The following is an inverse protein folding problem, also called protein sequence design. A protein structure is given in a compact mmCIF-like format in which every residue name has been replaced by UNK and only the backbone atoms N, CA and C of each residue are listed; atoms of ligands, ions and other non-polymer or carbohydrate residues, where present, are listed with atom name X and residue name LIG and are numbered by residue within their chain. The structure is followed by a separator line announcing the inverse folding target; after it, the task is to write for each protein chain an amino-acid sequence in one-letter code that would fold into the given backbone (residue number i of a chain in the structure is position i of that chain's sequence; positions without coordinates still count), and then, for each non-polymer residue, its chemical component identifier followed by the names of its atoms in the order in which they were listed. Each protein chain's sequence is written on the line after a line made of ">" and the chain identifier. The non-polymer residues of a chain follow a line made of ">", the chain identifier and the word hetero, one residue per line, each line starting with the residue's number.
data_IF_334514986288
#
_entry.id   IF_334514986288
#
_cell.length_a   1.000
_cell.length_b   1.000
_cell.length_c   1.000
_cell.angle_alpha   90.00
_cell.angle_beta   90.00
_cell.angle_gamma   90.00
#
_symmetry.space_group_name_H-M   'P 1'
#
loop_
_entity.id
_entity.type
_entity.pdbx_description
1 polymer ?
#
# COMPACT_ATOMS: atom_id res chain seq x y z
N UNK A 1 -12.85 33.47 0.91
CA UNK A 1 -12.94 32.50 -0.53
C UNK A 1 -12.00 33.51 -1.46
N UNK A 2 -10.64 33.81 -0.92
CA UNK A 2 -9.38 34.90 -1.61
C UNK A 2 -8.46 34.30 -1.61
N UNK A 3 -7.67 33.28 -0.98
CA UNK A 3 -6.33 33.13 -0.65
C UNK A 3 -6.02 32.10 -2.10
N UNK A 4 -6.69 30.69 -2.45
CA UNK A 4 -6.30 29.96 -3.65
C UNK A 4 -6.57 30.54 -4.76
N UNK A 5 -7.53 31.57 -5.17
CA UNK A 5 -7.77 31.83 -5.98
C UNK A 5 -6.98 33.55 -6.79
N UNK A 6 -6.12 33.60 -5.74
CA UNK A 6 -5.03 34.73 -6.49
C UNK A 6 -3.60 33.79 -6.60
N UNK A 7 -3.54 33.02 -6.11
CA UNK A 7 -2.41 31.76 -6.61
C UNK A 7 -2.69 31.14 -7.60
N UNK A 8 -3.75 30.85 -8.28
CA UNK A 8 -3.95 29.85 -9.10
C UNK A 8 -4.03 30.47 -10.41
N UNK A 9 -3.77 31.78 -10.56
CA UNK A 9 -4.02 33.08 -11.75
C UNK A 9 -2.94 33.35 -12.47
N UNK A 10 -2.98 33.19 -13.42
CA UNK A 10 -1.84 34.39 -14.40
C UNK A 10 -2.40 35.34 -14.50
N UNK A 11 -1.43 36.50 -14.87
CA UNK A 11 -2.20 37.94 -14.47
C UNK A 11 -3.12 38.25 -16.14
N UNK A 12 -3.00 37.63 -16.58
CA UNK A 12 -3.33 37.74 -17.98
C UNK A 12 -4.55 36.54 -18.90
N UNK A 13 -5.16 35.82 -18.18
CA UNK A 13 -6.09 35.00 -17.85
C UNK A 13 -7.40 35.59 -18.11
N UNK A 14 -8.10 36.36 -18.87
CA UNK A 14 -9.14 36.50 -18.97
C UNK A 14 -10.48 35.77 -18.80
N UNK A 15 -11.44 35.85 -17.46
CA UNK A 15 -12.18 35.11 -17.25
C UNK A 15 -13.44 34.18 -18.25
N UNK A 16 -13.24 32.74 -18.70
CA UNK A 16 -14.15 32.30 -18.58
C UNK A 16 -14.84 31.85 -17.41
N UNK A 17 -15.09 32.29 -16.31
CA UNK A 17 -15.99 31.62 -15.16
C UNK A 17 -15.95 29.83 -15.77
N UNK A 18 -15.78 29.40 -14.85
CA UNK A 18 -16.19 27.81 -15.01
C UNK A 18 -17.85 27.37 -15.75
N UNK A 19 -18.04 27.63 -16.59
CA UNK A 19 -19.54 27.38 -17.72
C UNK A 19 -19.98 26.30 -16.80
N UNK A 20 -21.12 26.19 -15.95
CA UNK A 20 -21.91 25.10 -14.98
C UNK A 20 -21.96 24.27 -16.60
N UNK A 21 -22.57 24.76 -17.98
CA UNK A 21 -22.59 23.88 -18.94
C UNK A 21 -21.11 22.80 -18.61
N UNK A 22 -20.06 23.02 -18.24
CA UNK A 22 -18.88 22.29 -18.77
C UNK A 22 -18.76 21.20 -17.27
N UNK A 23 -19.28 21.97 -15.88
CA UNK A 23 -18.87 20.68 -15.35
C UNK A 23 -20.31 19.93 -15.10
N UNK A 24 -21.86 20.45 -15.65
CA UNK A 24 -22.55 19.30 -15.87
C UNK A 24 -22.06 19.12 -16.95
N UNK A 25 -21.62 19.07 -17.78
CA UNK A 25 -21.37 17.48 -18.90
C UNK A 25 -20.02 16.93 -18.21
N UNK A 26 -19.45 17.71 -17.64
CA UNK A 26 -18.05 16.47 -16.64
C UNK A 26 -18.97 15.54 -16.00
N UNK A 27 -20.08 16.01 -15.33
CA UNK A 27 -20.61 15.18 -14.78
C UNK A 27 -21.82 14.01 -15.53
N UNK A 28 -22.17 14.73 -16.57
CA UNK A 28 -22.68 13.75 -17.47
C UNK A 28 -21.69 12.63 -18.26
N UNK A 29 -20.86 13.14 -18.79
CA UNK A 29 -19.47 11.87 -18.83
C UNK A 29 -19.48 10.85 -17.84
N UNK A 30 -18.69 11.72 -16.74
CA UNK A 30 -18.56 10.57 -15.61
C UNK A 30 -19.53 10.02 -15.53
N UNK A 31 -20.76 10.50 -15.27
CA UNK A 31 -22.00 9.34 -14.81
C UNK A 31 -22.36 8.18 -16.22
N UNK A 32 -22.09 8.68 -17.20
CA UNK A 32 -22.52 7.99 -18.44
C UNK A 32 -21.47 6.65 -18.66
N UNK A 33 -20.05 7.23 -17.97
CA UNK A 33 -18.93 6.24 -18.10
C UNK A 33 -19.05 5.04 -16.86
N UNK A 34 -19.37 5.66 -15.74
CA UNK A 34 -19.08 4.87 -14.14
C UNK A 34 -20.14 4.36 -13.81
N UNK A 35 -22.25 4.52 -14.91
CA UNK A 35 -22.79 4.20 -14.03
C UNK A 35 -23.51 2.83 -14.59
N UNK A 36 -22.92 2.32 -15.92
CA UNK A 36 -23.12 0.98 -16.09
C UNK A 36 -21.99 -0.32 -15.15
N UNK A 37 -21.11 0.32 -14.96
CA UNK A 37 -20.08 -0.25 -13.99
C UNK A 37 -20.68 -0.40 -12.36
N UNK A 38 -21.46 0.62 -11.89
CA UNK A 38 -22.14 0.55 -10.81
C UNK A 38 -23.29 -0.32 -10.73
N UNK A 39 -24.23 0.00 -11.88
CA UNK A 39 -25.25 -0.93 -11.82
C UNK A 39 -24.51 -2.52 -12.03
N UNK A 40 -24.30 -2.76 -12.45
CA UNK A 40 -23.24 -4.38 -12.90
C UNK A 40 -22.69 -4.50 -11.25
N UNK A 41 -21.78 -3.67 -10.74
CA UNK A 41 -21.30 -4.34 -9.14
C UNK A 41 -22.65 -4.60 -7.99
N UNK A 42 -23.52 -3.59 -8.35
CA UNK A 42 -24.81 -3.87 -7.68
C UNK A 42 -25.56 -5.05 -7.67
N UNK A 43 -25.81 -5.36 -9.13
CA UNK A 43 -26.54 -6.11 -9.65
C UNK A 43 -25.90 -7.54 -9.59
N UNK A 44 -24.40 -8.10 -9.27
CA UNK A 44 -23.89 -8.73 -9.12
C UNK A 44 -23.43 -9.02 -7.95
N UNK A 45 -22.61 -8.04 -7.16
CA UNK A 45 -21.94 -8.30 -6.00
C UNK A 45 -23.16 -8.25 -4.93
N UNK A 46 -24.12 -7.38 -5.24
CA UNK A 46 -25.28 -7.03 -4.12
C UNK A 46 -25.13 -5.29 -3.43
N UNK A 47 -24.10 -4.88 -4.34
CA UNK A 47 -23.15 -3.53 -3.47
C UNK A 47 -22.50 -2.87 -4.57
N UNK A 48 -22.40 -1.81 -4.88
CA UNK A 48 -21.41 -1.20 -5.73
C UNK A 48 -19.81 -0.94 -4.84
N UNK A 49 -20.16 -1.18 -3.81
CA UNK A 49 -18.83 -1.30 -2.64
C UNK A 49 -18.20 -2.07 -2.53
N UNK A 50 -17.01 -1.84 -3.29
CA UNK A 50 -15.92 -3.04 -3.47
C UNK A 50 -15.61 -3.71 -1.83
N UNK A 51 -15.96 -5.12 -1.97
CA UNK A 51 -15.66 -5.78 -0.52
C UNK A 51 -14.33 -5.32 0.41
N UNK A 52 -12.87 -5.43 -0.51
CA UNK A 52 -11.72 -4.68 0.17
C UNK A 52 -11.63 -3.57 0.54
N UNK A 53 -12.98 -2.72 0.42
CA UNK A 53 -12.48 -1.04 0.75
C UNK A 53 -13.30 -1.11 2.24
N UNK A 54 -14.17 -2.09 2.45
CA UNK A 54 -15.13 -2.48 3.58
C UNK A 54 -13.95 -3.28 4.96
N UNK A 55 -13.38 -4.19 4.47
CA UNK A 55 -12.42 -4.72 5.07
C UNK A 55 -10.85 -3.83 5.28
N UNK A 56 -10.39 -2.70 4.53
CA UNK A 56 -9.59 -1.97 5.02
C UNK A 56 -10.02 -1.22 5.60
N UNK A 57 -11.21 -0.64 5.53
CA UNK A 57 -11.91 0.31 6.64
C UNK A 57 -11.68 0.11 7.86
N UNK A 58 -12.16 -1.24 8.23
CA UNK A 58 -12.12 -1.97 9.57
C UNK A 58 -10.88 -1.82 10.26
N UNK A 59 -9.56 -1.53 9.79
CA UNK A 59 -7.97 -1.20 10.31
C UNK A 59 -7.82 0.05 9.97
N UNK A 60 -8.36 0.91 9.35
CA UNK A 60 -7.95 2.39 8.92
C UNK A 60 -8.48 3.03 10.40
N UNK A 61 -7.41 4.02 11.12
CA UNK A 61 -8.01 4.55 11.79
C UNK A 61 -8.82 5.91 11.58
N UNK A 62 -9.90 6.44 11.98
CA UNK A 62 -10.92 7.43 11.30
C UNK A 62 -10.16 8.57 11.37
N UNK A 63 -9.90 9.46 10.32
CA UNK A 63 -9.07 10.53 9.95
C UNK A 63 -10.30 12.14 10.21
N UNK A 64 -9.71 12.97 11.06
CA UNK A 64 -10.02 13.75 11.87
C UNK A 64 -9.63 15.46 10.92
N UNK A 65 -10.96 16.51 11.10
CA UNK A 65 -10.59 17.70 10.89
C UNK A 65 -9.22 17.82 11.36
N UNK A 66 -8.80 17.79 11.95
CA UNK A 66 -7.39 18.10 12.90
C UNK A 66 -6.33 17.14 12.07
N UNK A 67 -6.48 16.07 11.53
CA UNK A 67 -5.31 15.40 10.99
C UNK A 67 -5.24 16.53 9.51
N UNK A 68 -6.29 16.98 8.90
CA UNK A 68 -6.38 17.02 7.50
C UNK A 68 -5.61 18.58 7.86
N UNK A 69 -6.47 19.48 8.50
CA UNK A 69 -5.50 20.75 9.31
C UNK A 69 -4.06 20.85 9.40
N UNK A 70 -3.86 19.95 10.25
CA UNK A 70 -2.08 19.81 10.68
C UNK A 70 -1.63 18.92 9.47
N UNK A 71 -2.04 18.71 8.04
CA UNK A 71 -1.31 17.48 6.68
C UNK A 71 -0.19 18.68 6.67
N UNK A 72 -0.36 20.01 6.26
CA UNK A 72 0.91 20.72 5.59
C UNK A 72 1.80 21.00 6.76
N UNK A 73 2.05 20.83 8.06
CA UNK A 73 2.93 21.03 8.90
C UNK A 73 3.35 19.79 9.23
N UNK A 74 2.47 18.73 9.45
CA UNK A 74 3.15 17.46 9.28
C UNK A 74 3.58 16.73 8.30
N UNK A 75 3.55 17.06 6.98
CA UNK A 75 4.36 17.17 5.72
C UNK A 75 5.90 18.08 5.75
N UNK A 76 5.89 19.40 6.38
CA UNK A 76 6.93 20.47 6.84
C UNK A 76 8.18 18.88 7.75
N UNK A 77 7.28 18.29 8.74
CA UNK A 77 8.13 18.03 9.94
C UNK A 77 8.27 16.23 9.25
N UNK A 78 8.12 15.95 8.27
CA UNK A 78 8.49 14.70 7.61
C UNK A 78 7.60 13.56 8.40
N UNK A 79 6.30 13.94 9.05
CA UNK A 79 5.24 12.53 9.82
C UNK A 79 4.24 12.49 8.63
N UNK A 80 4.18 12.70 7.30
CA UNK A 80 2.80 12.45 6.53
C UNK A 80 3.14 11.48 5.20
N UNK A 81 3.02 10.75 4.59
CA UNK A 81 3.03 9.78 3.73
C UNK A 81 3.16 10.66 2.50
N UNK A 82 2.84 11.67 2.53
CA UNK A 82 3.40 12.63 0.95
C UNK A 82 4.95 12.68 1.03
N UNK A 83 5.59 12.78 2.10
CA UNK A 83 7.14 12.85 1.88
C UNK A 83 7.54 11.71 1.31
N UNK A 84 6.72 10.41 1.24
CA UNK A 84 7.40 9.21 0.48
C UNK A 84 7.02 9.04 -0.90
N UNK A 85 6.49 10.47 -1.72
CA UNK A 85 6.11 10.23 -2.91
C UNK A 85 7.10 9.85 -3.82
N UNK A 86 8.60 9.86 -3.44
CA UNK A 86 9.51 9.83 -4.49
C UNK A 86 10.31 8.94 -4.17
N UNK A 87 10.34 7.68 -2.60
CA UNK A 87 10.91 7.09 -2.29
C UNK A 87 10.64 5.95 -2.68
N UNK A 88 11.20 4.75 -2.44
CA UNK A 88 11.51 3.55 -3.41
C UNK A 88 10.30 2.73 -2.20
N UNK A 89 9.45 1.79 -2.69
CA UNK A 89 9.02 0.73 -2.91
C UNK A 89 8.92 -0.01 -1.50
N UNK A 90 8.05 0.24 -0.18
CA UNK A 90 8.43 -0.49 0.82
C UNK A 90 9.58 0.48 1.83
N UNK A 91 10.36 1.34 1.59
CA UNK A 91 11.27 1.89 2.14
C UNK A 91 11.09 1.86 3.41
N UNK A 92 9.61 1.94 4.04
CA UNK A 92 9.74 1.87 5.52
C UNK A 92 10.14 1.00 6.21
N UNK A 93 10.98 -0.48 6.11
CA UNK A 93 11.61 -1.52 6.26
C UNK A 93 13.38 -0.89 6.06
N UNK A 94 13.53 0.02 5.55
CA UNK A 94 15.00 0.41 5.64
C UNK A 94 15.72 -0.20 4.64
N UNK A 95 17.16 -0.06 4.94
CA UNK A 95 17.91 -0.61 3.53
C UNK A 95 18.20 0.13 2.13
N UNK A 96 17.73 1.68 2.74
CA UNK A 96 18.42 2.44 1.78
C UNK A 96 19.09 3.85 1.83
N UNK A 97 20.02 3.96 1.28
CA UNK A 97 21.02 4.95 1.63
C UNK A 97 20.39 6.15 1.81
N UNK A 98 20.98 6.62 3.41
CA UNK A 98 19.81 8.33 3.66
C UNK A 98 20.25 8.88 3.45
N UNK A 99 20.95 9.22 2.15
CA UNK A 99 21.35 10.89 1.60
C UNK A 99 19.57 10.73 0.61
N UNK A 100 19.51 9.52 -0.46
CA UNK A 100 18.52 9.49 -1.41
C UNK A 100 17.26 9.28 -0.58
N UNK A 101 17.08 9.05 0.83
CA UNK A 101 15.99 9.34 1.83
C UNK A 101 15.26 10.66 2.08
N UNK A 102 16.60 11.21 2.27
CA UNK A 102 16.41 13.02 2.19
C UNK A 102 16.37 13.55 1.54
N UNK A 103 16.80 13.31 0.31
CA UNK A 103 16.91 13.52 -1.01
C UNK A 103 15.43 13.45 -1.84
N UNK A 104 14.29 12.42 -1.69
CA UNK A 104 13.44 12.29 -1.76
C UNK A 104 12.53 12.83 -1.30
N UNK A 105 12.36 13.09 0.05
CA UNK A 105 12.11 13.60 1.32
C UNK A 105 11.84 15.17 0.81
N UNK A 106 13.11 15.63 0.41
CA UNK A 106 13.27 17.49 0.02
C UNK A 106 12.57 17.41 -1.54
N UNK A 107 12.53 16.35 -2.37
CA UNK A 107 11.91 16.69 -3.36
C UNK A 107 10.36 16.51 -3.57
N UNK A 108 9.47 15.80 -2.42
CA UNK A 108 8.25 15.77 -2.11
C UNK A 108 7.87 16.77 -1.13
N UNK A 109 8.89 17.44 -0.54
CA UNK A 109 8.08 18.70 0.47
C UNK A 109 8.07 19.84 -0.87
N UNK A 110 9.09 20.23 -1.54
CA UNK A 110 9.30 21.18 -2.50
C UNK A 110 7.82 21.25 -3.58
N UNK A 111 7.73 19.65 -4.09
CA UNK A 111 6.22 19.75 -4.87
C UNK A 111 5.02 19.78 -4.07
N UNK A 112 4.86 19.27 -2.65
CA UNK A 112 3.61 19.63 -1.95
C UNK A 112 3.53 21.08 -1.71
N UNK A 113 4.16 22.23 -1.87
CA UNK A 113 4.24 23.63 -1.13
C UNK A 113 4.50 24.38 -2.54
N UNK A 114 5.02 23.69 -3.68
CA UNK A 114 5.35 24.80 -5.27
C UNK A 114 4.10 25.11 -5.38
N UNK A 115 2.72 25.13 -5.31
CA UNK A 115 1.50 26.13 -5.80
C UNK A 115 1.75 26.98 -4.98
N UNK A 116 1.75 27.14 -3.56
CA UNK A 116 2.16 28.66 -2.97
C UNK A 116 3.47 29.62 -3.58
N UNK A 117 4.29 29.12 -4.62
CA UNK A 117 5.02 30.02 -4.91
C UNK A 117 4.68 30.57 -6.14
N UNK A 118 4.86 32.25 -5.56
CA UNK A 118 4.70 32.42 -7.12
C UNK A 118 4.80 33.16 -8.18
N UNK A 119 6.09 33.09 -8.62
CA UNK A 119 6.87 32.98 -9.22
C UNK A 119 6.93 31.60 -10.58
N UNK A 120 6.09 30.40 -10.10
CA UNK A 120 6.26 29.57 -10.67
C UNK A 120 5.08 29.38 -11.95
N UNK A 121 5.42 28.74 -13.23
CA UNK A 121 3.97 28.94 -14.12
C UNK A 121 2.72 28.58 -12.91
N UNK A 122 1.78 28.85 -14.22
CA UNK A 122 0.36 28.61 -13.51
C UNK A 122 -0.05 26.56 -14.03
N UNK A 123 1.00 26.08 -14.79
CA UNK A 123 0.61 24.68 -14.59
C UNK A 123 1.09 24.29 -13.65
N UNK A 124 2.68 24.49 -12.92
CA UNK A 124 3.14 23.73 -12.68
C UNK A 124 2.65 23.78 -11.30
N UNK A 125 1.84 24.68 -10.86
CA UNK A 125 0.91 25.23 -9.53
C UNK A 125 0.22 24.60 -9.42
N UNK A 126 -0.62 23.80 -10.75
CA UNK A 126 -1.65 23.25 -10.64
C UNK A 126 -1.40 21.80 -10.28
N UNK A 127 -0.17 21.28 -11.75
CA UNK A 127 0.27 20.39 -10.75
C UNK A 127 0.37 19.91 -9.27
N UNK A 128 1.37 21.02 -8.68
CA UNK A 128 1.57 20.69 -7.86
C UNK A 128 0.46 20.73 -6.17
N UNK A 129 -0.20 21.55 -6.85
CA UNK A 129 -1.85 21.57 -5.80
C UNK A 129 -2.63 20.04 -6.02
N UNK A 130 -2.84 19.66 -7.48
CA UNK A 130 -2.99 18.24 -7.66
C UNK A 130 -2.47 17.01 -6.68
N UNK A 131 -0.98 17.03 -6.57
CA UNK A 131 -0.01 16.19 -6.09
C UNK A 131 -0.48 16.86 -4.29
N UNK A 132 -0.66 17.72 -3.69
CA UNK A 132 -0.78 17.91 -2.69
C UNK A 132 -2.61 17.22 -2.23
N UNK A 133 -3.34 17.85 -3.34
CA UNK A 133 -4.86 17.77 -2.72
C UNK A 133 -5.08 15.84 -2.84
N UNK A 134 -4.24 14.67 -3.92
CA UNK A 134 -4.70 13.68 -3.79
C UNK A 134 -4.03 13.16 -3.24
N UNK A 135 -2.61 13.22 -2.83
CA UNK A 135 -1.63 12.62 -1.53
C UNK A 135 -2.23 12.77 -0.25
N UNK A 136 -2.88 14.19 -0.34
CA UNK A 136 -3.84 14.46 1.00
C UNK A 136 -4.86 13.28 1.30
N UNK A 137 -5.68 13.00 0.58
CA UNK A 137 -6.56 11.80 0.09
C UNK A 137 -5.87 10.39 0.27
N UNK A 138 -4.65 10.20 -0.23
CA UNK A 138 -3.89 8.64 0.17
C UNK A 138 -3.41 8.55 1.29
N UNK A 139 -3.35 10.05 2.45
CA UNK A 139 -2.79 9.90 3.57
C UNK A 139 -3.82 9.37 4.51
N UNK A 140 -5.30 9.27 3.99
CA UNK A 140 -5.89 9.01 5.17
C UNK A 140 -6.44 7.43 4.71
N UNK A 141 -5.45 6.77 4.01
CA UNK A 141 -5.97 5.25 3.86
C UNK A 141 -4.88 4.63 4.14
N UNK A 142 -4.63 3.23 4.00
CA UNK A 142 -3.60 2.67 3.98
C UNK A 142 -2.48 2.91 2.72
N UNK A 143 -1.46 3.29 2.69
CA UNK A 143 -0.86 3.96 1.64
C UNK A 143 -0.20 2.33 1.67
N UNK A 144 0.00 2.02 -0.36
CA UNK A 144 0.76 0.99 -0.93
C UNK A 144 1.52 1.34 -2.17
N UNK A 145 2.64 1.50 -2.01
CA UNK A 145 3.60 1.84 -3.54
C UNK A 145 2.92 1.95 -4.56
N UNK A 146 1.81 0.95 -5.18
CA UNK A 146 1.50 1.13 -6.47
C UNK A 146 0.31 2.26 -6.74
N UNK A 147 -0.41 3.22 -5.36
CA UNK A 147 -1.25 4.31 -5.40
C UNK A 147 -0.26 5.51 -5.70
N UNK A 148 1.18 5.46 -5.80
CA UNK A 148 2.22 6.87 -5.87
C UNK A 148 2.59 7.28 -7.16
N UNK A 149 2.51 6.26 -8.18
CA UNK A 149 3.27 7.10 -9.55
C UNK A 149 2.29 7.40 -10.20
N UNK A 150 0.80 8.03 -10.46
CA UNK A 150 0.67 8.74 -11.10
C UNK A 150 1.10 10.41 -10.28
N UNK A 151 0.61 10.16 -8.83
CA UNK A 151 1.04 11.76 -8.34
C UNK A 151 2.37 11.98 -8.23
N UNK A 152 3.59 11.15 -8.44
CA UNK A 152 4.91 11.30 -9.13
C UNK A 152 5.24 11.68 -10.09
N UNK A 153 4.57 11.39 -11.15
CA UNK A 153 4.41 11.63 -12.20
C UNK A 153 4.09 13.51 -12.49
N UNK A 154 2.68 14.03 -11.86
CA UNK A 154 2.60 15.01 -11.71
C UNK A 154 3.44 15.53 -10.69
N UNK A 155 4.37 15.72 -9.91
CA UNK A 155 5.83 15.71 -8.92
C UNK A 155 6.44 16.42 -10.21
N UNK A 156 7.09 15.48 -10.97
CA UNK A 156 7.93 15.91 -12.13
C UNK A 156 7.61 16.84 -12.76
N UNK A 157 6.38 16.79 -13.15
CA UNK A 157 5.88 18.38 -13.88
C UNK A 157 6.17 19.52 -13.03
N UNK A 158 6.05 19.71 -12.34
CA UNK A 158 6.04 20.62 -10.79
C UNK A 158 7.57 20.94 -10.73
N UNK A 159 7.86 20.17 -10.61
CA UNK A 159 9.78 19.73 -10.54
C UNK A 159 10.18 20.87 -11.73
N UNK A 160 9.58 20.12 -13.17
CA UNK A 160 10.22 21.12 -14.30
C UNK A 160 9.74 22.34 -14.23
N UNK A 161 8.91 22.74 -13.87
CA UNK A 161 8.12 23.90 -14.17
C UNK A 161 8.93 25.27 -13.36
N UNK A 162 9.05 23.99 -12.13
CA UNK A 162 10.19 25.15 -10.78
C UNK A 162 11.32 25.23 -11.09
N UNK A 163 12.32 24.25 -12.05
CA UNK A 163 13.50 24.70 -13.03
C UNK A 163 13.52 25.45 -13.99
N UNK A 164 12.34 25.39 -14.42
CA UNK A 164 12.13 26.46 -15.82
C UNK A 164 12.28 27.93 -14.73
N UNK A 165 11.30 28.02 -13.69
CA UNK A 165 11.12 29.39 -13.50
C UNK A 165 12.42 29.86 -13.04
N UNK A 166 12.95 29.01 -11.95
CA UNK A 166 14.73 29.79 -11.81
C UNK A 166 15.61 29.82 -13.32
N UNK A 167 15.51 29.32 -13.83
CA UNK A 167 16.33 29.46 -15.03
C UNK A 167 15.97 30.88 -15.56
N UNK A 168 15.15 31.22 -16.02
CA UNK A 168 14.15 32.17 -16.14
C UNK A 168 14.41 33.37 -15.16
N UNK A 169 14.63 33.34 -14.32
CA UNK A 169 14.84 34.40 -13.47
C UNK A 169 16.23 34.82 -13.23
N UNK A 170 17.19 33.58 -13.64
CA UNK A 170 18.53 33.97 -13.45
C UNK A 170 19.23 33.02 -14.15
N UNK A 171 19.58 33.66 -15.36
CA UNK A 171 20.01 33.03 -16.79
C UNK A 171 21.52 32.09 -16.63
N UNK A 172 21.84 33.12 -15.47
CA UNK A 172 23.38 32.40 -15.01
C UNK A 172 23.42 31.32 -14.28
N UNK A 173 22.28 30.81 -13.73
CA UNK A 173 22.14 29.84 -13.51
C UNK A 173 21.74 28.48 -13.91
N UNK A 174 21.48 28.57 -15.48
CA UNK A 174 20.55 27.62 -16.20
C UNK A 174 21.99 26.53 -16.30
N UNK A 175 23.09 26.53 -16.24
CA UNK A 175 23.94 25.05 -16.54
C UNK A 175 23.92 24.49 -15.16
N UNK A 176 23.96 25.08 -13.90
CA UNK A 176 23.57 24.78 -12.84
C UNK A 176 21.99 23.93 -12.72
N UNK A 177 20.88 24.82 -13.00
CA UNK A 177 20.33 23.91 -12.63
C UNK A 177 19.86 22.66 -13.74
N UNK A 178 20.03 22.51 -15.12
CA UNK A 178 20.59 21.11 -15.86
C UNK A 178 20.89 20.20 -15.69
N UNK A 179 22.74 20.52 -14.64
CA UNK A 179 23.00 19.74 -13.47
C UNK A 179 22.61 19.20 -12.73
N UNK A 180 21.71 20.13 -12.11
CA UNK A 180 20.75 19.67 -10.78
C UNK A 180 19.99 18.36 -11.28
N UNK A 181 19.41 19.01 -12.41
CA UNK A 181 17.84 18.71 -12.92
C UNK A 181 18.94 16.98 -13.46
N UNK A 182 19.49 16.82 -13.99
CA UNK A 182 19.86 15.46 -14.89
C UNK A 182 20.52 14.53 -13.18
N UNK A 183 21.30 15.21 -12.24
CA UNK A 183 21.46 14.51 -11.54
C UNK A 183 20.65 14.05 -10.48
N UNK A 184 19.27 14.57 -10.43
CA UNK A 184 17.70 13.97 -9.60
C UNK A 184 17.49 12.84 -10.68
N UNK A 185 16.91 13.19 -12.34
CA UNK A 185 16.77 12.31 -12.92
C UNK A 185 17.61 10.75 -13.00
N UNK A 186 19.14 11.19 -12.79
CA UNK A 186 19.99 9.73 -12.68
C UNK A 186 19.72 9.30 -11.07
N UNK A 187 19.77 9.79 -10.40
CA UNK A 187 19.03 9.32 -8.92
C UNK A 187 17.71 8.59 -9.12
N UNK A 188 16.98 9.37 -9.29
CA UNK A 188 15.77 8.55 -9.66
C UNK A 188 15.61 7.57 -9.94
N UNK A 189 16.38 7.48 -11.57
CA UNK A 189 16.47 6.15 -12.28
C UNK A 189 17.06 4.97 -11.93
N UNK A 190 18.26 5.28 -10.95
CA UNK A 190 19.29 4.21 -10.16
C UNK A 190 18.51 4.02 -8.91
N UNK A 191 17.16 4.76 -8.55
CA UNK A 191 17.10 4.30 -7.68
C UNK A 191 15.75 3.61 -8.01
N UNK A 192 14.92 3.70 -9.15
CA UNK A 192 13.99 3.15 -9.96
C UNK A 192 14.62 1.63 -10.25
N UNK A 193 15.66 1.23 -10.58
CA UNK A 193 16.37 0.42 -11.10
C UNK A 193 16.94 -0.92 -9.86
N UNK A 194 17.18 -0.06 -9.25
CA UNK A 194 17.62 -0.90 -7.48
C UNK A 194 16.45 -1.58 -7.20
N UNK A 195 14.99 -0.67 -7.56
CA UNK A 195 13.92 -1.20 -6.62
C UNK A 195 13.55 -2.12 -7.69
N UNK A 196 13.21 -2.06 -8.91
CA UNK A 196 12.73 -2.91 -9.68
C UNK A 196 13.94 -4.70 -9.74
N UNK A 197 15.10 -4.18 -9.44
CA UNK A 197 15.98 -5.32 -9.05
C UNK A 197 15.76 -6.21 -7.35
N UNK A 198 14.92 -5.23 -6.61
CA UNK A 198 14.46 -5.79 -5.33
C UNK A 198 13.11 -6.46 -5.40
N UNK A 199 11.98 -6.18 -6.31
CA UNK A 199 11.29 -6.80 -6.48
C UNK A 199 11.20 -7.91 -7.63
N UNK A 200 12.41 -7.77 -8.59
CA UNK A 200 12.54 -8.90 -8.85
C UNK A 200 12.55 -10.64 -7.84
N UNK A 201 13.81 -10.01 -7.20
CA UNK A 201 14.37 -10.87 -5.94
C UNK A 201 13.53 -11.22 -5.39
N UNK A 202 12.72 -10.52 -4.80
CA UNK A 202 11.32 -10.31 -3.97
C UNK A 202 10.03 -11.58 -5.15
N UNK A 203 9.91 -11.43 -5.93
CA UNK A 203 9.29 -11.94 -6.64
C UNK A 203 9.68 -13.58 -7.34
N UNK A 204 10.94 -13.98 -7.52
CA UNK A 204 11.85 -15.02 -7.99
C UNK A 204 12.19 -16.21 -6.27
N UNK A 205 13.02 -15.54 -5.04
CA UNK A 205 12.87 -16.12 -4.42
C UNK A 205 11.63 -16.00 -3.68
N UNK A 206 10.81 -15.31 -2.89
CA UNK A 206 9.61 -15.05 -1.77
C UNK A 206 8.28 -15.80 -2.67
N UNK A 207 8.15 -14.71 -3.61
CA UNK A 207 6.80 -15.62 -4.26
C UNK A 207 6.71 -16.69 -4.88
N UNK A 208 7.80 -17.28 -5.64
CA UNK A 208 7.64 -17.84 -6.60
C UNK A 208 8.28 -19.13 -6.14
N UNK A 209 9.72 -19.14 -5.46
CA UNK A 209 9.90 -19.86 -4.26
C UNK A 209 9.89 -20.39 -3.16
N UNK A 210 9.22 -19.63 -2.61
CA UNK A 210 8.63 -19.91 -1.16
C UNK A 210 6.82 -19.67 -1.39
N UNK A 211 6.44 -18.52 -1.34
CA UNK A 211 4.58 -19.07 -1.17
C UNK A 211 4.08 -19.87 -1.93
N UNK A 212 4.42 -19.46 -3.26
CA UNK A 212 4.02 -20.67 -4.33
C UNK A 212 4.13 -22.49 -3.70
N UNK A 213 5.26 -22.90 -3.49
CA UNK A 213 5.52 -24.27 -2.75
C UNK A 213 4.69 -24.54 -1.47
N UNK A 214 4.80 -23.25 -0.60
CA UNK A 214 3.50 -23.36 0.47
C UNK A 214 2.44 -24.05 0.32
N UNK A 215 1.59 -22.92 -0.83
CA UNK A 215 0.41 -23.51 -1.46
C UNK A 215 0.55 -24.38 -1.87
N UNK A 216 1.49 -25.41 -2.89
CA UNK A 216 1.34 -26.27 -3.75
C UNK A 216 1.61 -27.60 -2.34
N UNK A 217 1.89 -27.27 -0.93
CA UNK A 217 2.29 -27.91 -0.05
C UNK A 217 0.95 -28.42 0.56
N UNK A 218 0.35 -27.12 0.91
CA UNK A 218 -1.20 -27.10 0.98
C UNK A 218 -1.76 -27.84 -0.06
N UNK A 219 -2.21 -27.34 -1.01
CA UNK A 219 -2.78 -28.26 -1.86
C UNK A 219 -2.86 -29.55 -1.65
N UNK A 220 -1.71 -30.20 -1.27
CA UNK A 220 -1.38 -31.55 -1.54
C UNK A 220 -2.26 -32.55 -0.17
N UNK A 221 -1.93 -31.85 1.23
CA UNK A 221 -1.76 -31.98 2.38
C UNK A 221 -2.92 -31.94 2.68
N UNK A 222 -3.89 -30.65 2.54
CA UNK A 222 -4.95 -30.73 3.19
C UNK A 222 -6.38 -31.41 3.07
N UNK A 223 -7.53 -31.73 3.19
CA UNK A 223 -8.47 -32.21 2.71
C UNK A 223 -9.61 -31.27 2.76
N UNK A 224 -10.20 -31.43 1.29
CA UNK A 224 -11.02 -30.72 0.97
C UNK A 224 -11.99 -30.22 1.90
N UNK A 225 -12.23 -28.81 1.75
CA UNK A 225 -13.14 -27.90 2.83
C UNK A 225 -12.48 -27.41 3.81
N UNK A 226 -11.01 -27.92 4.00
CA UNK A 226 -10.27 -26.86 5.20
C UNK A 226 -10.27 -25.81 4.75
N UNK A 227 -9.97 -24.53 5.88
CA UNK A 227 -9.84 -23.59 5.40
C UNK A 227 -7.86 -23.38 6.06
N UNK A 228 -7.63 -22.20 5.39
CA UNK A 228 -6.73 -21.45 5.47
C UNK A 228 -6.26 -20.12 6.48
N UNK A 229 -5.62 -19.53 7.36
CA UNK A 229 -5.56 -18.45 8.08
C UNK A 229 -4.68 -17.99 7.60
N UNK A 230 -3.57 -17.03 6.95
CA UNK A 230 -2.63 -16.24 6.49
C UNK A 230 -3.19 -14.34 5.92
N UNK A 231 -1.83 -13.67 6.54
CA UNK A 231 -2.05 -12.41 5.67
C UNK A 231 -1.49 -12.24 4.11
N UNK A 232 -0.30 -13.11 3.62
CA UNK A 232 -0.01 -12.70 2.01
C UNK A 232 -0.79 -13.77 1.02
N UNK A 233 -2.00 -13.29 1.21
CA UNK A 233 -3.17 -14.17 0.12
C UNK A 233 -2.80 -14.39 -0.80
N UNK A 234 -1.60 -13.83 -1.83
CA UNK A 234 -1.69 -13.97 -3.01
C UNK A 234 -1.52 -15.44 -3.69
N UNK A 235 0.32 -15.47 -3.69
CA UNK A 235 0.63 -17.54 -3.91
C UNK A 235 -0.27 -18.42 -2.91
N UNK A 236 -0.08 -18.39 -1.81
CA UNK A 236 -0.52 -19.35 -0.92
C UNK A 236 -1.87 -19.66 -0.93
N UNK A 237 -3.14 -18.76 -1.04
CA UNK A 237 -4.38 -18.81 -1.49
C UNK A 237 -4.72 -19.69 -2.93
N UNK A 238 -4.09 -18.69 -4.27
CA UNK A 238 -3.90 -19.41 -5.47
C UNK A 238 -3.33 -20.93 -5.48
N UNK A 239 -1.98 -21.42 -5.17
CA UNK A 239 -2.16 -22.56 -5.18
C UNK A 239 -2.68 -23.31 -4.53
N UNK A 240 -2.82 -23.27 -2.77
CA UNK A 240 -3.36 -24.07 -2.29
C UNK A 240 -4.95 -24.32 -2.84
N UNK A 241 -5.43 -23.56 -3.39
CA UNK A 241 -6.80 -23.94 -3.46
C UNK A 241 -8.02 -23.96 -2.46
N UNK A 242 -7.61 -23.61 -1.11
CA UNK A 242 -8.27 -23.66 0.21
C UNK A 242 -8.67 -22.62 0.11
N UNK A 243 -10.15 -22.66 0.87
CA UNK A 243 -10.64 -21.13 1.62
C UNK A 243 -9.80 -20.60 2.00
N UNK A 244 -9.36 -19.43 1.74
CA UNK A 244 -8.38 -18.69 2.53
C UNK A 244 -9.07 -17.32 3.41
N UNK A 245 -8.89 -17.74 4.76
CA UNK A 245 -9.21 -16.53 5.48
C UNK A 245 -8.33 -15.56 5.63
N UNK A 246 -8.06 -14.74 4.60
CA UNK A 246 -6.97 -13.84 4.46
C UNK A 246 -6.97 -12.75 5.74
N UNK A 247 -6.31 -12.08 6.22
CA UNK A 247 -6.30 -11.22 7.12
C UNK A 247 -5.41 -9.29 6.47
N UNK A 248 -6.31 -8.63 6.05
CA UNK A 248 -7.63 -8.19 6.94
C UNK A 248 -9.30 -8.71 6.50
N UNK A 249 -9.35 -9.70 5.85
CA UNK A 249 -10.77 -10.53 5.26
C UNK A 249 -10.52 -9.47 3.23
N UNK A 250 -10.03 -9.47 2.69
CA UNK A 250 -9.99 -8.84 1.30
C UNK A 250 -10.71 -10.22 0.62
N UNK A 251 -10.25 -11.13 1.10
CA UNK A 251 -10.78 -12.17 0.05
C UNK A 251 -11.88 -12.83 0.78
N UNK A 252 -12.14 -12.12 2.22
CA UNK A 252 -12.86 -13.67 3.41
C UNK A 252 -14.02 -12.60 3.88
N UNK A 253 -14.97 -12.86 3.73
CA UNK A 253 -16.26 -11.92 4.34
C UNK A 253 -16.42 -12.63 5.99
N UNK A 254 -16.00 -13.90 6.15
CA UNK A 254 -15.66 -14.09 7.72
C UNK A 254 -14.83 -13.72 8.40
N UNK A 255 -13.78 -13.51 7.56
CA UNK A 255 -12.90 -12.12 8.49
C UNK A 255 -13.83 -10.70 8.67
N UNK A 256 -14.13 -10.34 7.89
CA UNK A 256 -14.40 -8.99 7.84
C UNK A 256 -15.87 -9.52 9.58
N UNK A 257 -16.75 -10.07 8.86
CA UNK A 257 -17.63 -10.13 10.28
C UNK A 257 -17.19 -10.55 11.14
N UNK A 258 -16.01 -11.18 11.28
CA UNK A 258 -15.08 -11.51 12.71
C UNK A 258 -14.76 -10.01 13.60
N UNK A 259 -14.46 -9.21 12.45
CA UNK A 259 -13.88 -8.04 12.93
C UNK A 259 -14.82 -6.99 13.43
N UNK A 260 -15.95 -7.03 12.63
CA UNK A 260 -17.13 -6.08 12.73
C UNK A 260 -17.47 -6.78 14.21
N UNK A 261 -17.38 -8.00 14.91
CA UNK A 261 -17.93 -8.65 16.21
C UNK A 261 -16.86 -8.55 17.06
N UNK A 262 -15.44 -7.76 17.09
CA UNK A 262 -14.30 -7.21 17.68
C UNK A 262 -13.17 -8.45 17.73
N UNK A 263 -12.87 -9.17 16.52
CA UNK A 263 -12.02 -9.90 17.02
C UNK A 263 -10.95 -8.81 15.86
N UNK A 264 -10.27 -8.24 16.03
CA UNK A 264 -9.13 -7.36 15.64
C UNK A 264 -8.03 -7.94 15.36
N UNK A 265 -7.34 -8.93 16.05
CA UNK A 265 -6.19 -9.45 15.97
C UNK A 265 -6.16 -10.49 15.41
N UNK A 266 -4.65 -11.32 15.55
CA UNK A 266 -4.45 -12.23 14.49
C UNK A 266 -5.36 -13.61 15.45
N UNK A 267 -4.79 -13.44 16.69
CA UNK A 267 -4.54 -14.48 17.76
C UNK A 267 -6.66 -14.46 18.24
N UNK A 268 -7.28 -13.33 18.20
CA UNK A 268 -8.56 -13.09 17.79
C UNK A 268 -9.71 -13.86 16.95
N UNK A 269 -8.88 -13.89 15.94
CA UNK A 269 -9.20 -14.04 14.48
C UNK A 269 -9.16 -15.82 14.52
N UNK A 270 -8.13 -16.24 14.68
CA UNK A 270 -7.91 -17.33 14.99
C UNK A 270 -8.26 -18.35 16.05
N UNK A 271 -8.81 -17.30 17.06
CA UNK A 271 -9.98 -17.84 18.25
C UNK A 271 -11.18 -18.30 17.75
N UNK A 272 -11.85 -16.82 17.01
CA UNK A 272 -13.23 -17.17 16.34
C UNK A 272 -13.04 -17.66 15.12
N UNK A 273 -12.43 -17.72 14.32
CA UNK A 273 -13.11 -18.60 13.09
C UNK A 273 -11.96 -20.50 12.81
N UNK A 274 -11.71 -20.37 13.90
CA UNK A 274 -10.92 -21.78 14.14
C UNK A 274 -10.75 -22.40 12.76
N UNK A 275 -9.71 -22.07 12.43
CA UNK A 275 -9.00 -22.12 10.93
C UNK A 275 -8.40 -23.93 10.94
N UNK A 276 -8.22 -24.47 9.66
CA UNK A 276 -7.58 -25.56 10.20
C UNK A 276 -6.14 -25.54 10.03
N UNK A 277 -5.33 -24.87 9.05
CA UNK A 277 -4.16 -24.25 9.07
C UNK A 277 -3.76 -22.85 9.49
N UNK A 278 -2.97 -22.56 9.57
CA UNK A 278 -2.09 -21.19 10.42
C UNK A 278 -1.08 -21.14 9.31
N UNK A 279 -0.80 -20.15 8.87
CA UNK A 279 0.35 -19.68 8.03
C UNK A 279 0.99 -17.97 8.41
N UNK A 280 2.05 -18.05 9.49
CA UNK A 280 2.58 -17.02 9.74
C UNK A 280 4.13 -16.42 9.74
N UNK A 281 4.38 -15.74 9.94
CA UNK A 281 5.74 -15.07 9.65
C UNK A 281 6.28 -15.06 11.29
N UNK A 282 7.56 -15.53 11.16
CA UNK A 282 8.11 -15.85 12.55
C UNK A 282 7.80 -14.36 13.60
N UNK A 283 7.41 -13.28 12.87
CA UNK A 283 6.99 -11.79 13.68
C UNK A 283 5.95 -12.20 13.92
N UNK A 284 4.95 -12.54 13.72
CA UNK A 284 3.84 -12.39 13.27
C UNK A 284 3.34 -13.19 14.65
N UNK A 285 3.69 -15.05 14.84
CA UNK A 285 3.77 -15.54 15.54
C UNK A 285 3.97 -15.09 16.99
N UNK A 286 5.21 -14.11 17.15
CA UNK A 286 5.54 -13.67 18.20
C UNK A 286 4.86 -12.32 18.68
N UNK A 287 3.55 -12.13 17.55
CA UNK A 287 2.95 -10.54 18.63
C UNK A 287 2.59 -11.05 20.05
N UNK A 288 2.60 -10.04 20.85
CA UNK A 288 1.80 -9.72 22.33
C UNK A 288 0.48 -10.37 22.18
N UNK A 289 -0.26 -10.30 21.31
CA UNK A 289 -1.71 -11.02 21.24
C UNK A 289 -1.99 -12.55 21.39
N UNK A 290 -0.78 -13.16 20.32
CA UNK A 290 -0.30 -14.73 20.94
C UNK A 290 -0.13 -14.92 22.81
N UNK A 291 0.45 -13.80 22.86
CA UNK A 291 0.96 -14.01 24.44
C UNK A 291 -0.50 -14.37 25.21
N UNK A 292 -1.23 -13.20 24.90
CA UNK A 292 -2.28 -13.17 26.20
C UNK A 292 -3.76 -14.10 25.64
N UNK A 293 -3.77 -14.59 24.38
CA UNK A 293 -4.59 -15.44 23.80
C UNK A 293 -3.28 -16.59 23.57
N UNK A 294 -3.48 -17.73 23.75
CA UNK A 294 -2.34 -18.77 23.59
C UNK A 294 -3.07 -19.64 22.73
N UNK A 295 -3.84 -19.04 21.39
CA UNK A 295 -4.34 -19.74 20.85
C UNK A 295 -3.68 -20.66 19.60
N UNK A 296 -2.05 -20.62 19.67
CA UNK A 296 -1.51 -21.72 19.07
C UNK A 296 -1.15 -22.58 20.04
N UNK A 297 -1.71 -23.18 20.70
CA UNK A 297 -1.49 -24.30 21.87
C UNK A 297 -2.31 -24.72 21.16
N UNK A 298 -3.34 -24.74 20.38
CA UNK A 298 -4.39 -25.53 20.10
C UNK A 298 -3.82 -26.17 18.29
N UNK A 299 -2.41 -26.27 17.95
CA UNK A 299 -1.76 -26.06 16.81
C UNK A 299 -0.96 -26.69 17.20
N UNK A 300 -0.48 -28.04 16.17
CA UNK A 300 1.36 -28.08 15.88
C UNK A 300 1.93 -26.84 14.74
N UNK A 301 3.23 -27.09 14.91
CA UNK A 301 4.34 -26.35 13.91
C UNK A 301 4.29 -27.63 13.29
N UNK A 302 3.90 -27.99 11.86
CA UNK A 302 4.06 -29.17 11.10
C UNK A 302 5.24 -29.01 10.09
N UNK A 303 5.67 -27.42 9.77
CA UNK A 303 6.72 -26.93 8.86
C UNK A 303 6.92 -25.47 8.40
N UNK A 304 8.20 -25.53 8.39
CA UNK A 304 8.78 -24.02 8.54
C UNK A 304 9.51 -24.12 6.95
N UNK A 305 8.97 -22.90 6.25
CA UNK A 305 9.97 -22.31 5.13
C UNK A 305 10.94 -21.23 5.54
N UNK A 306 12.27 -21.30 5.14
CA UNK A 306 13.39 -20.53 5.20
C UNK A 306 13.72 -19.95 3.76
N UNK A 307 13.74 -19.05 3.56
CA UNK A 307 14.34 -18.40 1.91
C UNK A 307 15.92 -17.66 2.58
N UNK A 308 16.03 -17.22 3.83
CA UNK A 308 17.02 -16.20 4.09
C UNK A 308 17.91 -16.67 3.31
N UNK A 309 19.03 -17.76 3.75
CA UNK A 309 20.34 -18.08 3.15
C UNK A 309 20.40 -17.39 0.96
N UNK A 310 19.01 -17.83 0.51
CA UNK A 310 19.10 -18.06 -0.59
C UNK A 310 18.99 -16.15 -0.83
N UNK A 311 18.09 -15.44 0.13
CA UNK A 311 18.55 -13.71 -0.50
C UNK A 311 20.05 -13.14 0.38
N UNK A 312 20.57 -13.85 1.54
CA UNK A 312 21.90 -13.65 1.86
C UNK A 312 23.38 -13.65 0.47
N UNK A 313 22.59 -14.79 0.07
CA UNK A 313 23.85 -14.73 -1.23
C UNK A 313 23.98 -14.13 -2.66
N UNK A 314 22.95 -13.25 -2.41
CA UNK A 314 22.17 -11.65 -3.49
C UNK A 314 23.01 -10.97 -3.00
N UNK A 315 24.64 -10.63 -3.65
CA UNK A 315 25.64 -9.60 -3.16
C UNK A 315 24.67 -7.71 -3.00
N UNK A 316 23.71 -7.58 -3.87
CA UNK A 316 23.64 -6.45 -3.92
C UNK A 316 22.04 -6.63 -4.00
N UNK A 317 21.53 -5.96 -3.06
CA UNK A 317 19.90 -6.26 -2.34
C UNK A 317 19.40 -5.16 -1.67
N UNK A 318 19.68 -3.88 -2.53
CA UNK A 318 18.86 -2.54 -1.81
C UNK A 318 17.47 -3.40 -1.21
N UNK A 319 17.21 -1.93 0.13
CA UNK A 319 15.75 -2.36 0.89
C UNK A 319 15.25 -4.00 1.25
N UNK A 320 17.03 -4.66 1.13
CA UNK A 320 17.29 -6.11 2.14
C UNK A 320 16.26 -6.38 2.82
N UNK A 321 15.89 -5.52 4.01
CA UNK A 321 15.27 -5.85 5.48
C UNK A 321 13.87 -6.18 4.96
N UNK A 322 12.77 -5.68 3.96
CA UNK A 322 11.71 -6.11 3.56
C UNK A 322 11.67 -7.52 2.66
N UNK A 323 12.79 -7.95 1.77
CA UNK A 323 12.52 -9.34 2.04
C UNK A 323 12.96 -9.99 2.72
N UNK A 324 13.47 -9.95 3.89
CA UNK A 324 14.25 -10.49 4.80
C UNK A 324 12.61 -11.00 5.61
N UNK A 325 11.97 -9.69 5.86
CA UNK A 325 11.25 -9.95 6.54
C UNK A 325 10.05 -10.99 6.11
N UNK A 326 9.94 -11.21 4.92
CA UNK A 326 8.84 -11.88 3.94
C UNK A 326 9.77 -13.23 3.83
N UNK A 327 10.88 -13.69 4.13
CA UNK A 327 12.09 -14.71 4.26
C UNK A 327 11.26 -16.08 4.62
N UNK A 328 10.40 -15.95 5.96
CA UNK A 328 10.61 -17.10 6.49
C UNK A 328 8.69 -17.24 6.57
N UNK A 329 8.30 -18.52 6.75
CA UNK A 329 6.75 -18.87 7.06
C UNK A 329 6.78 -20.09 8.10
N UNK A 330 5.75 -20.19 8.72
CA UNK A 330 5.70 -21.03 10.21
C UNK A 330 4.00 -21.66 9.41
N UNK A 331 4.05 -22.97 9.56
CA UNK A 331 3.13 -23.40 9.51
C UNK A 331 2.16 -24.69 10.30
N UNK A 332 1.10 -23.98 10.52
CA UNK A 332 0.85 -25.07 12.20
C UNK A 332 -0.75 -25.41 11.26
N UNK A 333 -1.14 -26.62 11.91
CA UNK A 333 -2.07 -27.51 11.83
C UNK A 333 -2.86 -27.43 13.12
N UNK A 334 -4.17 -27.39 13.01
CA UNK A 334 -5.22 -27.32 14.36
C UNK A 334 -5.06 -28.88 14.51
N UNK A 335 -5.04 -28.98 16.00
CA UNK A 335 -4.96 -30.18 16.89
C UNK A 335 -6.22 -31.10 16.27
N UNK A 336 -6.33 -32.32 16.14
CA UNK A 336 -8.05 -32.77 16.25
C UNK A 336 -7.94 -32.75 17.44
N UNK A 337 -8.95 -32.71 17.83
CA UNK A 337 -9.74 -33.19 19.40
C UNK A 337 -10.11 -34.59 19.29
N UNK A 338 -9.83 -35.54 20.55
CA UNK A 338 -9.95 -37.13 20.11
C UNK A 338 -11.92 -37.25 20.55
N UNK A 339 -12.35 -36.15 20.52
CA UNK A 339 -13.86 -35.77 21.04
C UNK A 339 -14.66 -36.55 20.19
N UNK A 340 -14.82 -37.29 19.50
CA UNK A 340 -15.59 -38.57 18.63
C UNK A 340 -14.90 -39.73 18.92
N UNK A 341 -15.61 -39.96 19.76
CA UNK A 341 -15.81 -41.50 20.36
C UNK A 341 -17.04 -41.64 19.76
N UNK A 342 -17.75 -42.12 18.57
CA UNK A 342 -19.17 -43.18 18.24
C UNK A 342 -19.55 -43.73 19.27
N UNK A 343 -20.69 -43.87 18.93
CA UNK A 343 -21.77 -44.23 20.23
C UNK A 343 -21.30 -45.60 20.20
N UNK A 344 -20.73 -46.33 21.35
CA UNK A 344 -20.49 -47.82 20.66
C UNK A 344 -22.14 -48.36 20.98
N UNK A 345 -22.29 -49.66 19.78
CA UNK A 345 -23.60 -50.26 19.82
C UNK A 345 -24.27 -50.59 20.45
N UNK A 346 -25.48 -50.26 21.89
CA UNK A 346 -25.89 -50.68 22.96
C UNK A 346 -26.22 -52.57 22.73
N UNK A 347 -25.70 -53.24 23.42
CA UNK A 347 -26.17 -54.59 23.48
C UNK A 347 -27.67 -54.67 23.46
#
# INVERSE_FOLDING_TARGET
>A
MGLPFLLLRSKNEATPGIKWPVLGRALLIGAALYLPWLVWAWSYYGTPVPHTIIAKAAYTPPVGLRDYLLLPLQTLLGRSMLVDLFLPSYWVFGGWPRFLVVLAQMLAAVVAFAWMIPGWALAGRRASLAVFLGMFYLCSIILFPWYVPPWSLLGVIALAFGAEALAGRWPRTLPVVRTVAALIVVAQAGMWLATAWQMRVQQTVVESGMRRAIGEWLGRNARPGETVFLEPLGYIGYYSRLKTLDFPGLSSAEVVAAVRDGAKSYAALIEKLQPDWIVLRPVEAAREDFKRRPVLNDYDLVRSWNVLPQLEAVTYLPGRPWNEFEARFLLYRRKVSDTFQLPSPRP
#
